data_IF_667480424489
#
_entry.id   IF_667480424489
#
_cell.length_a   1.000
_cell.length_b   1.000
_cell.length_c   1.000
_cell.angle_alpha   90.00
_cell.angle_beta   90.00
_cell.angle_gamma   90.00
#
_symmetry.space_group_name_H-M   'P 1'
#
loop_
_entity.id
_entity.type
_entity.pdbx_description
1 polymer ?
#
# COMPACT_ATOMS: atom_id res chain seq x y z
N UNK A 1 8.17 -36.73 -17.54
CA UNK A 1 8.56 -35.32 -17.58
C UNK A 1 7.49 -34.57 -17.92
N UNK A 2 6.18 -33.93 -17.74
CA UNK A 2 5.64 -33.25 -18.38
C UNK A 2 5.33 -31.92 -18.69
N UNK A 3 5.12 -31.47 -19.73
CA UNK A 3 4.71 -30.39 -20.76
C UNK A 3 4.42 -29.41 -19.93
N UNK A 4 5.85 -28.78 -19.27
CA UNK A 4 4.84 -26.97 -18.75
C UNK A 4 4.25 -26.46 -19.94
N UNK A 5 3.10 -26.58 -20.63
CA UNK A 5 2.45 -25.58 -21.30
C UNK A 5 3.12 -24.09 -20.57
N UNK A 6 4.09 -23.75 -20.69
CA UNK A 6 4.62 -22.33 -20.82
C UNK A 6 3.42 -21.17 -21.65
N UNK A 7 2.08 -21.49 -22.06
CA UNK A 7 1.36 -20.71 -22.68
C UNK A 7 0.11 -20.34 -21.96
N UNK A 8 0.02 -21.12 -20.45
CA UNK A 8 -0.88 -20.57 -19.83
C UNK A 8 -0.55 -19.73 -18.36
N UNK A 9 0.65 -20.06 -18.01
CA UNK A 9 0.97 -19.58 -16.68
C UNK A 9 1.42 -18.28 -16.21
N UNK A 10 0.82 -17.11 -17.28
CA UNK A 10 0.28 -15.73 -17.28
C UNK A 10 -1.42 -15.58 -16.65
N UNK A 11 -2.33 -16.81 -17.52
CA UNK A 11 -3.51 -16.76 -17.01
C UNK A 11 -3.58 -17.43 -15.37
N UNK A 12 -3.00 -18.45 -15.16
CA UNK A 12 -2.80 -19.04 -13.47
C UNK A 12 -2.43 -17.84 -12.35
N UNK A 13 -1.43 -16.90 -13.00
CA UNK A 13 -0.75 -15.95 -12.31
C UNK A 13 -2.03 -14.76 -11.89
N UNK A 14 -2.72 -14.76 -13.22
CA UNK A 14 -3.61 -13.35 -13.04
C UNK A 14 -4.70 -14.05 -12.50
N UNK A 15 -5.43 -15.38 -12.65
CA UNK A 15 -5.98 -16.28 -11.81
C UNK A 15 -5.81 -16.35 -10.25
N UNK A 16 -4.66 -16.90 -9.50
CA UNK A 16 -4.45 -16.48 -8.48
C UNK A 16 -4.29 -15.04 -7.96
N UNK A 17 -3.47 -14.08 -8.63
CA UNK A 17 -3.84 -12.81 -8.07
C UNK A 17 -4.69 -12.09 -7.54
N UNK A 18 -6.04 -12.27 -8.57
CA UNK A 18 -7.38 -11.86 -8.43
C UNK A 18 -7.83 -11.93 -6.78
N UNK A 19 -7.95 -13.18 -6.36
CA UNK A 19 -8.51 -13.52 -5.06
C UNK A 19 -7.59 -13.32 -3.95
N UNK A 20 -6.60 -13.11 -4.04
CA UNK A 20 -5.22 -12.40 -3.19
C UNK A 20 -5.48 -10.69 -2.83
N UNK A 21 -5.84 -10.24 -4.23
CA UNK A 21 -6.20 -9.30 -4.22
C UNK A 21 -7.70 -8.30 -3.46
N UNK A 22 -8.49 -9.29 -3.59
CA UNK A 22 -9.87 -9.17 -3.14
C UNK A 22 -9.81 -8.96 -1.24
N UNK A 23 -9.21 -10.37 -1.16
CA UNK A 23 -9.06 -10.64 0.44
C UNK A 23 -8.45 -9.23 0.83
N UNK A 24 -7.06 -8.86 0.03
CA UNK A 24 -6.40 -7.58 0.60
C UNK A 24 -7.17 -6.69 0.65
N UNK A 25 -7.82 -5.88 -0.50
CA UNK A 25 -8.54 -5.10 -0.15
C UNK A 25 -9.96 -5.18 1.09
N UNK A 26 -10.82 -6.28 0.74
CA UNK A 26 -11.49 -6.44 1.97
C UNK A 26 -11.53 -6.38 3.47
N UNK A 27 -10.16 -6.73 3.64
CA UNK A 27 -9.32 -7.02 5.03
C UNK A 27 -8.98 -5.11 5.52
N UNK A 28 -8.08 -4.33 4.04
CA UNK A 28 -7.93 -3.34 4.19
C UNK A 28 -8.99 -2.25 4.60
N UNK A 29 -10.16 -2.57 3.72
CA UNK A 29 -11.27 -1.82 3.88
C UNK A 29 -11.75 -1.73 5.32
N UNK A 30 -11.85 -3.25 5.99
CA UNK A 30 -12.22 -3.74 7.45
C UNK A 30 -11.81 -3.00 8.02
N UNK A 31 -10.32 -2.68 7.95
CA UNK A 31 -9.28 -2.25 9.03
C UNK A 31 -9.39 -0.85 9.07
N UNK A 32 -9.86 0.61 7.82
CA UNK A 32 -10.17 1.12 7.22
C UNK A 32 -11.33 1.80 8.29
N UNK A 33 -12.72 0.74 8.13
CA UNK A 33 -14.20 0.68 8.87
C UNK A 33 -13.71 1.09 10.32
N UNK A 34 -13.05 0.12 10.94
CA UNK A 34 -12.35 -0.18 12.37
C UNK A 34 -12.32 0.84 12.88
N UNK A 35 -11.02 1.11 12.49
CA UNK A 35 -10.49 2.33 13.22
C UNK A 35 -11.08 3.39 12.90
N UNK A 36 -12.27 4.01 12.10
CA UNK A 36 -12.63 5.23 12.03
C UNK A 36 -14.12 4.84 13.23
N UNK A 37 -14.53 3.92 13.07
CA UNK A 37 -15.45 3.17 14.42
C UNK A 37 -14.90 3.49 15.95
N UNK A 38 -13.77 3.29 16.41
CA UNK A 38 -13.19 3.33 17.52
C UNK A 38 -12.47 4.14 17.97
N UNK A 39 -13.08 5.13 18.77
CA UNK A 39 -12.37 6.22 19.64
C UNK A 39 -11.46 6.17 20.38
N UNK A 40 -10.75 4.52 20.66
CA UNK A 40 -9.98 4.51 21.69
C UNK A 40 -8.85 4.55 20.97
N UNK A 41 -9.06 4.13 19.29
CA UNK A 41 -7.99 4.01 18.62
C UNK A 41 -7.41 5.46 18.33
N UNK A 42 -8.09 6.40 18.46
CA UNK A 42 -8.23 7.81 18.05
C UNK A 42 -6.50 8.77 18.58
N UNK A 43 -5.71 8.17 18.28
CA UNK A 43 -4.25 8.28 18.52
C UNK A 43 -3.06 8.26 17.71
N UNK A 44 -2.05 8.43 17.55
CA UNK A 44 -0.66 8.76 16.95
C UNK A 44 -0.85 7.05 15.93
N UNK A 45 -1.18 6.04 16.66
CA UNK A 45 -0.75 4.58 16.42
C UNK A 45 -1.96 4.00 15.11
N UNK A 46 -3.49 4.47 15.81
CA UNK A 46 -4.58 4.54 14.84
C UNK A 46 -4.13 5.58 13.34
N UNK A 47 -3.92 6.52 13.83
CA UNK A 47 -3.70 7.41 12.73
C UNK A 47 -2.40 6.72 11.37
N UNK A 48 -1.36 6.58 11.90
CA UNK A 48 -0.38 5.77 10.92
C UNK A 48 -1.27 4.41 10.36
N UNK A 49 -1.78 3.97 11.32
CA UNK A 49 -2.47 2.40 10.57
C UNK A 49 -3.37 2.67 10.00
N UNK A 50 -4.42 3.46 9.86
CA UNK A 50 -5.25 4.68 8.76
C UNK A 50 -4.80 4.52 7.76
N UNK A 51 -3.39 5.34 7.50
CA UNK A 51 -3.10 5.84 6.48
C UNK A 51 -2.37 4.87 5.62
N UNK A 52 -2.19 3.58 6.50
CA UNK A 52 -1.29 2.21 5.92
C UNK A 52 -2.66 1.44 5.41
N UNK A 53 -3.51 1.56 5.80
CA UNK A 53 -4.86 0.74 5.26
C UNK A 53 -5.47 1.67 3.85
N UNK A 54 -5.32 2.70 3.84
CA UNK A 54 -5.85 3.58 2.60
C UNK A 54 -5.03 2.83 1.60
N UNK A 55 -3.42 3.35 1.74
CA UNK A 55 -2.46 2.64 0.69
C UNK A 55 -2.85 2.12 0.52
N UNK A 56 -2.84 0.57 0.89
CA UNK A 56 -2.58 -0.89 0.97
C UNK A 56 -4.19 -0.86 -0.22
N UNK A 57 -5.65 -0.41 0.44
CA UNK A 57 -6.23 -0.55 -0.39
C UNK A 57 -6.74 0.05 -1.59
N UNK A 58 -5.73 0.72 -2.00
CA UNK A 58 -5.22 1.63 -3.10
C UNK A 58 -4.75 0.51 -4.16
N UNK A 59 -3.51 0.27 -3.26
CA UNK A 59 -2.80 -0.92 -4.31
C UNK A 59 -3.57 -2.11 -4.31
N UNK A 60 -3.81 -2.57 -3.39
CA UNK A 60 -4.91 -3.80 -3.54
C UNK A 60 -6.30 -3.99 -4.96
N UNK A 61 -6.76 -2.32 -4.87
CA UNK A 61 -7.80 -1.77 -5.64
C UNK A 61 -6.96 -2.05 -7.18
N UNK A 62 -5.68 -1.60 -6.86
CA UNK A 62 -5.10 -1.38 -8.64
C UNK A 62 -4.55 -3.08 -9.56
N UNK A 63 -4.66 -3.85 -7.84
CA UNK A 63 -4.04 -5.50 -8.25
C UNK A 63 -5.65 -6.20 -8.80
N UNK A 64 -6.55 -5.73 -7.94
CA UNK A 64 -7.80 -6.35 -8.13
C UNK A 64 -8.23 -6.18 -9.64
N UNK A 65 -8.69 -4.67 -9.86
CA UNK A 65 -9.32 -3.96 -11.41
C UNK A 65 -8.61 -3.62 -12.47
N UNK A 66 -7.19 -3.75 -12.47
CA UNK A 66 -6.47 -3.85 -13.45
C UNK A 66 -5.32 -4.76 -13.43
N UNK A 67 -4.18 -4.87 -12.60
CA UNK A 67 -2.81 -6.03 -12.56
C UNK A 67 -3.51 -7.05 -13.35
N UNK A 68 -4.66 -7.92 -12.20
CA UNK A 68 -4.61 -9.13 -12.49
C UNK A 68 -5.42 -9.33 -13.67
N UNK A 69 -6.19 -8.73 -13.51
CA UNK A 69 -7.34 -8.70 -15.33
C UNK A 69 -6.12 -8.49 -16.82
N UNK A 70 -5.31 -7.49 -16.79
CA UNK A 70 -4.18 -7.04 -17.88
C UNK A 70 -3.48 -8.64 -17.92
N UNK A 71 -3.03 -8.89 -16.79
CA UNK A 71 -2.08 -10.35 -17.31
C UNK A 71 -3.37 -11.44 -17.97
N UNK A 72 -4.08 -11.38 -16.98
CA UNK A 72 -5.27 -12.87 -17.41
C UNK A 72 -5.51 -12.27 -19.05
N UNK A 73 -5.85 -11.51 -19.85
CA UNK A 73 -6.99 -10.86 -20.45
C UNK A 73 -5.87 -10.77 -21.75
N UNK A 74 -4.42 -10.27 -21.46
CA UNK A 74 -3.85 -9.58 -21.92
C UNK A 74 -4.34 -8.35 -23.44
N UNK A 75 -5.19 -7.95 -23.14
CA UNK A 75 -5.44 -6.71 -23.92
C UNK A 75 -4.58 -5.44 -24.10
N UNK A 76 -4.40 -5.28 -25.50
CA UNK A 76 -3.67 -4.10 -25.79
C UNK A 76 -3.94 -2.86 -25.27
N UNK A 77 -5.65 -2.97 -24.84
CA UNK A 77 -5.89 -1.67 -24.43
C UNK A 77 -5.63 -1.50 -22.53
N UNK A 78 -5.51 -2.77 -21.99
CA UNK A 78 -5.15 -2.47 -20.78
C UNK A 78 -3.36 -2.47 -20.84
N UNK A 79 -2.57 -2.84 -21.52
CA UNK A 79 -0.96 -2.99 -22.15
C UNK A 79 -0.82 -1.25 -22.10
N UNK A 80 -2.13 -0.59 -22.79
CA UNK A 80 -0.98 1.23 -23.29
C UNK A 80 -1.84 1.98 -22.23
N UNK A 81 -2.21 1.15 -20.94
CA UNK A 81 -1.89 1.80 -19.60
C UNK A 81 -1.32 1.27 -18.90
N UNK A 82 -0.65 0.47 -18.88
CA UNK A 82 0.64 -0.17 -18.27
C UNK A 82 1.88 0.33 -17.27
N UNK A 83 2.15 1.62 -18.18
CA UNK A 83 2.89 2.46 -17.67
C UNK A 83 2.53 3.48 -16.31
N UNK A 84 1.32 4.07 -16.64
CA UNK A 84 0.54 4.98 -15.48
C UNK A 84 0.10 4.24 -14.20
N UNK A 85 -0.97 2.77 -14.90
CA UNK A 85 -0.89 2.43 -13.51
C UNK A 85 0.27 1.64 -12.67
N UNK A 86 1.56 0.94 -13.46
CA UNK A 86 2.62 0.85 -13.25
C UNK A 86 3.20 1.40 -11.93
N UNK A 87 3.36 2.59 -12.24
CA UNK A 87 3.45 4.02 -11.49
C UNK A 87 3.03 3.95 -10.27
N UNK A 88 1.76 4.09 -10.40
CA UNK A 88 1.05 4.12 -9.43
C UNK A 88 1.11 3.46 -8.52
N UNK A 89 0.75 1.56 -9.06
CA UNK A 89 1.28 0.50 -8.27
C UNK A 89 2.76 0.64 -7.33
N UNK A 90 3.75 0.72 -7.97
CA UNK A 90 5.46 1.42 -7.39
C UNK A 90 5.38 2.19 -6.53
N UNK A 91 4.30 3.05 -6.88
CA UNK A 91 4.40 4.61 -5.38
C UNK A 91 3.69 3.89 -4.49
N UNK A 92 2.64 3.52 -4.57
CA UNK A 92 1.56 3.23 -3.85
C UNK A 92 2.61 1.86 -2.58
N UNK A 93 2.98 1.01 -3.13
CA UNK A 93 4.53 0.24 -2.53
C UNK A 93 5.66 0.94 -1.88
N UNK A 94 5.96 1.65 -2.40
CA UNK A 94 6.91 2.44 -2.05
C UNK A 94 6.43 2.97 -0.23
N UNK A 95 5.19 3.92 -0.38
CA UNK A 95 4.55 4.90 0.74
C UNK A 95 4.25 3.56 1.43
N UNK A 96 3.76 2.85 1.25
CA UNK A 96 3.15 1.38 2.56
C UNK A 96 4.98 0.74 2.86
N UNK A 97 6.05 1.04 2.06
CA UNK A 97 7.12 0.56 3.12
C UNK A 97 7.30 1.54 4.42
N UNK A 98 7.51 3.21 3.55
CA UNK A 98 7.63 4.03 5.07
C UNK A 98 6.92 4.35 6.53
N UNK A 99 5.69 3.90 5.60
CA UNK A 99 4.58 4.20 6.39
C UNK A 99 5.11 2.57 7.29
N UNK A 100 5.22 1.54 6.69
CA UNK A 100 5.41 0.40 7.97
C UNK A 100 6.64 0.49 8.83
N UNK A 101 7.76 1.79 8.05
CA UNK A 101 8.99 1.70 9.25
C UNK A 101 8.33 3.02 10.27
N UNK A 102 8.08 3.41 9.88
CA UNK A 102 7.13 4.62 10.75
C UNK A 102 6.21 4.05 11.78
N UNK A 103 5.21 3.15 11.28
CA UNK A 103 4.55 2.86 12.36
C UNK A 103 5.60 1.77 13.55
N UNK A 104 6.19 0.55 13.06
CA UNK A 104 7.66 0.41 14.09
C UNK A 104 8.04 1.24 14.58
N UNK A 105 8.73 2.40 14.42
CA UNK A 105 9.24 3.19 15.04
C UNK A 105 8.34 4.34 16.41
N UNK A 106 6.91 4.11 15.91
CA UNK A 106 6.13 4.29 17.26
C UNK A 106 5.92 3.66 17.98
N UNK A 107 5.85 2.36 17.52
CA UNK A 107 5.40 1.01 18.43
C UNK A 107 6.96 1.50 19.76
N UNK A 108 8.33 1.14 18.60
CA UNK A 108 9.03 1.29 19.70
C UNK A 108 9.40 2.37 20.82
N UNK A 109 9.24 3.03 19.93
CA UNK A 109 9.59 4.98 20.89
C UNK A 109 7.95 4.89 22.29
N UNK A 110 7.25 3.89 22.01
CA UNK A 110 5.74 3.86 22.64
C UNK A 110 6.41 2.87 24.05
N UNK A 111 7.21 1.46 23.74
CA UNK A 111 7.47 1.17 24.63
C UNK A 111 8.96 1.62 25.28
N UNK A 112 9.70 1.60 24.39
CA UNK A 112 11.03 2.00 25.16
C UNK A 112 11.23 3.24 25.46
N UNK A 113 10.45 4.62 25.18
CA UNK A 113 10.77 6.06 25.92
C UNK A 113 9.51 6.44 25.51
N UNK A 114 8.51 6.67 26.93
CA UNK A 114 7.35 6.81 26.68
C UNK A 114 7.06 8.37 27.21
N UNK A 115 8.39 9.39 27.57
CA UNK A 115 8.45 10.32 28.09
C UNK A 115 8.49 10.99 26.58
N UNK A 116 9.31 10.63 25.78
CA UNK A 116 9.47 11.55 24.40
C UNK A 116 8.58 10.70 23.51
N UNK A 117 7.80 9.64 23.48
CA UNK A 117 6.69 9.35 22.61
C UNK A 117 5.54 10.50 22.64
N UNK A 118 5.39 11.09 23.72
CA UNK A 118 4.32 12.42 24.42
C UNK A 118 4.71 13.42 22.97
N UNK A 119 6.03 13.81 22.92
CA UNK A 119 6.60 14.65 22.37
C UNK A 119 6.63 14.42 20.92
N UNK A 120 7.37 12.96 20.80
CA UNK A 120 7.36 13.23 19.20
C UNK A 120 5.62 12.81 17.94
N UNK A 121 5.11 11.72 18.68
CA UNK A 121 3.63 11.47 18.60
C UNK A 121 2.99 12.34 18.81
N UNK A 122 2.93 13.37 18.87
CA UNK A 122 1.75 14.41 19.18
C UNK A 122 0.81 14.41 17.57
N UNK A 123 -0.66 14.54 18.09
CA UNK A 123 -1.14 14.92 17.14
C UNK A 123 -0.90 15.66 15.61
N UNK A 124 -0.49 16.76 15.83
CA UNK A 124 0.17 17.85 14.71
C UNK A 124 1.29 16.62 14.46
N UNK A 125 2.39 16.16 14.81
CA UNK A 125 3.59 15.76 14.50
C UNK A 125 3.23 14.58 13.33
N UNK A 126 2.44 13.66 14.20
CA UNK A 126 1.46 12.48 13.36
C UNK A 126 1.18 12.62 12.06
N UNK A 127 0.22 13.56 11.68
CA UNK A 127 -0.43 14.68 10.69
C UNK A 127 0.99 14.56 9.48
N UNK A 128 2.16 15.50 10.19
CA UNK A 128 2.86 16.01 9.10
C UNK A 128 4.13 14.79 8.71
N UNK A 129 4.07 13.30 9.87
CA UNK A 129 4.96 12.67 9.74
C UNK A 129 4.46 11.96 8.48
N UNK A 130 3.01 11.45 8.37
CA UNK A 130 2.25 11.17 7.22
C UNK A 130 1.96 11.46 5.79
N UNK A 131 1.98 13.39 6.02
CA UNK A 131 2.37 13.70 4.61
C UNK A 131 3.41 13.22 3.77
N UNK A 132 4.71 13.78 5.01
CA UNK A 132 6.20 13.72 4.68
C UNK A 132 6.23 12.16 3.60
N UNK A 133 6.38 11.37 4.22
CA UNK A 133 6.43 10.09 4.00
C UNK A 133 5.56 9.66 2.03
N UNK A 134 4.64 10.00 2.36
CA UNK A 134 3.82 10.18 1.10
C UNK A 134 4.13 11.14 0.21
N UNK A 135 4.85 12.60 0.09
CA UNK A 135 5.51 12.92 -0.56
C UNK A 135 7.24 12.94 -1.41
N UNK A 136 7.56 12.16 -0.05
CA UNK A 136 8.74 11.60 -0.07
C UNK A 136 8.50 10.41 -0.83
N UNK A 137 7.89 9.61 -0.86
CA UNK A 137 7.30 8.19 -1.92
C UNK A 137 6.89 8.76 -3.31
N UNK A 138 5.92 9.80 -3.20
CA UNK A 138 5.63 10.34 -4.77
C UNK A 138 7.03 10.78 -5.39
N UNK A 139 7.92 11.48 -4.50
CA UNK A 139 9.21 12.25 -4.90
C UNK A 139 10.49 11.31 -5.08
N UNK A 140 10.36 10.57 -4.70
CA UNK A 140 11.75 9.09 -4.98
C UNK A 140 11.26 8.17 -6.55
N UNK A 141 9.60 8.10 -6.41
CA UNK A 141 9.31 7.53 -7.55
C UNK A 141 9.36 8.08 -8.92
N UNK A 142 8.88 9.51 -8.39
CA UNK A 142 8.79 10.30 -9.81
C UNK A 142 10.55 10.30 -10.43
N UNK A 143 11.33 10.73 -9.12
CA UNK A 143 12.91 11.00 -9.99
C UNK A 143 13.17 10.12 -10.23
N UNK A 144 13.34 8.20 -9.75
CA UNK A 144 13.44 6.90 -10.28
C UNK A 144 13.16 6.65 -11.79
N UNK A 145 11.80 7.37 -11.99
CA UNK A 145 11.30 6.93 -13.17
C UNK A 145 11.53 7.47 -14.47
N UNK A 146 11.90 8.97 -14.14
CA UNK A 146 11.92 9.99 -14.86
C UNK A 146 13.48 10.69 -15.40
N UNK A 147 14.91 9.75 -14.55
CA UNK A 147 16.04 9.65 -14.80
C UNK A 147 16.73 8.51 -14.08
N UNK A 148 16.13 7.82 -14.35
CA UNK A 148 16.86 6.24 -13.69
C UNK A 148 16.80 5.82 -15.47
#
# INVERSE_FOLDING_TARGET
MGDFDMGKDYQIAGAILFPMALIGLSCNLGVVFFLNSMPSLNNSFGSLTLSQAIIDSIHQSLFLFYFAPCIYFRSERLYSLSEQFGFTILTAYQICCFSHVCISINRFVAVFFPLTYKILFSKWNTRVMILSYWIIGIAIMTFFLKFG
#
